data_IF_022138645025
#
_entry.id   IF_022138645025
#
_cell.length_a   1.000
_cell.length_b   1.000
_cell.length_c   1.000
_cell.angle_alpha   90.00
_cell.angle_beta   90.00
_cell.angle_gamma   90.00
#
_symmetry.space_group_name_H-M   'P 1'
#
loop_
_entity.id
_entity.type
_entity.pdbx_description
1 polymer ?
#
# COMPACT_ATOMS: atom_id res chain seq x y z
N UNK A 1 -11.13 -34.46 39.87
CA UNK A 1 -10.03 -33.34 39.60
C UNK A 1 -9.22 -33.26 39.15
N UNK A 2 -9.64 -32.70 37.72
CA UNK A 2 -8.38 -32.31 36.43
C UNK A 2 -8.32 -31.16 36.62
N UNK A 3 -7.24 -30.57 37.18
CA UNK A 3 -7.27 -29.02 35.96
C UNK A 3 -6.66 -28.97 34.88
N UNK A 4 -7.67 -28.18 34.34
CA UNK A 4 -7.85 -27.49 33.12
C UNK A 4 -6.65 -26.71 33.02
N UNK A 5 -5.14 -26.87 32.76
CA UNK A 5 -4.07 -25.99 32.51
C UNK A 5 -4.58 -24.90 31.19
N UNK A 6 -5.12 -23.99 31.80
CA UNK A 6 -5.31 -22.34 30.79
C UNK A 6 -3.66 -21.59 30.61
N UNK A 7 -3.47 -22.12 29.41
CA UNK A 7 -2.75 -21.86 28.92
C UNK A 7 -2.68 -20.05 29.10
N UNK A 8 -1.92 -19.16 29.42
CA UNK A 8 -2.52 -17.86 29.28
C UNK A 8 -2.24 -17.59 27.50
N UNK A 9 -3.45 -17.30 26.78
CA UNK A 9 -3.50 -16.38 25.51
C UNK A 9 -2.30 -15.50 25.83
N UNK A 10 -0.88 -15.40 25.16
CA UNK A 10 -0.35 -14.45 25.33
C UNK A 10 -1.10 -13.03 24.93
N UNK A 11 -1.54 -12.03 26.08
CA UNK A 11 -1.79 -10.92 25.72
C UNK A 11 -0.79 -10.17 24.87
N UNK A 12 -1.25 -9.59 23.87
CA UNK A 12 -0.57 -9.17 22.54
C UNK A 12 -0.38 -7.55 23.11
N UNK A 13 0.86 -7.20 23.35
CA UNK A 13 1.61 -6.31 23.86
C UNK A 13 0.52 -4.93 22.89
N UNK A 14 0.56 -4.21 23.47
CA UNK A 14 -0.32 -2.94 22.67
C UNK A 14 1.09 -2.20 21.89
N UNK A 15 2.39 -2.24 22.48
CA UNK A 15 3.28 -1.61 22.45
C UNK A 15 3.92 -2.76 20.20
N UNK A 16 3.50 -4.00 20.87
CA UNK A 16 3.80 -4.83 19.59
C UNK A 16 3.24 -4.55 18.33
N UNK A 17 1.26 -3.91 18.46
CA UNK A 17 0.53 -3.69 17.68
C UNK A 17 1.09 -1.89 17.36
N UNK A 18 1.42 -1.25 17.94
CA UNK A 18 1.69 0.11 17.80
C UNK A 18 3.19 -0.09 16.52
N UNK A 19 4.05 -0.73 16.97
CA UNK A 19 5.02 -0.76 16.49
C UNK A 19 4.80 -1.68 15.02
N UNK A 20 4.09 -3.05 15.08
CA UNK A 20 3.49 -3.34 13.64
C UNK A 20 2.91 -1.83 12.88
N UNK A 21 1.70 -1.67 12.92
CA UNK A 21 1.59 -0.29 12.48
C UNK A 21 1.90 0.36 11.71
N UNK A 22 3.79 1.16 12.50
CA UNK A 22 4.32 2.12 11.87
C UNK A 22 5.18 1.48 11.11
N UNK A 23 5.86 -0.01 11.09
CA UNK A 23 6.57 -0.51 10.47
C UNK A 23 5.80 -0.91 9.03
N UNK A 24 4.61 -0.80 9.33
CA UNK A 24 3.69 -1.72 7.87
C UNK A 24 3.42 0.09 7.36
N UNK A 25 3.18 0.95 7.76
CA UNK A 25 2.81 2.68 7.22
C UNK A 25 4.26 2.86 6.40
N UNK A 26 5.15 2.78 7.30
CA UNK A 26 6.53 3.56 6.87
C UNK A 26 7.20 2.64 5.80
N UNK A 27 6.71 1.41 5.74
CA UNK A 27 7.27 0.35 4.75
C UNK A 27 6.35 0.90 3.18
N UNK A 28 5.37 1.05 3.44
CA UNK A 28 3.92 2.01 2.46
C UNK A 28 4.73 2.47 1.72
N UNK A 29 5.04 3.74 2.71
CA UNK A 29 5.54 4.81 2.14
C UNK A 29 6.81 4.76 1.67
N UNK A 30 7.86 4.25 2.02
CA UNK A 30 8.68 4.00 1.56
C UNK A 30 8.96 2.86 -0.29
N UNK A 31 8.32 2.02 -0.23
CA UNK A 31 8.15 1.25 -1.77
C UNK A 31 7.38 2.00 -1.88
N UNK A 32 5.79 3.06 -1.97
CA UNK A 32 5.37 3.69 -2.85
C UNK A 32 6.17 4.62 -3.57
N UNK A 33 7.51 5.02 -3.03
CA UNK A 33 8.66 6.09 -3.44
C UNK A 33 9.22 5.59 -4.30
N UNK A 34 10.01 4.28 -3.85
CA UNK A 34 11.03 3.69 -4.83
C UNK A 34 10.02 3.43 -6.06
N UNK A 35 9.40 2.74 -6.05
CA UNK A 35 8.12 2.31 -7.18
C UNK A 35 7.90 3.84 -8.23
N UNK A 36 7.45 4.96 -7.79
CA UNK A 36 6.80 6.21 -8.13
C UNK A 36 8.35 6.42 -9.24
N UNK A 37 9.62 6.53 -8.43
CA UNK A 37 10.89 7.37 -8.80
C UNK A 37 11.13 5.68 -9.80
N UNK A 38 11.32 4.84 -10.00
CA UNK A 38 11.11 3.81 -10.85
C UNK A 38 10.84 3.86 -11.79
N UNK A 39 9.37 4.22 -12.07
CA UNK A 39 8.35 4.37 -13.24
C UNK A 39 9.16 5.78 -13.76
N UNK A 40 9.27 7.20 -12.67
CA UNK A 40 9.50 8.63 -13.45
C UNK A 40 10.54 8.37 -14.12
N UNK A 41 11.70 7.31 -13.86
CA UNK A 41 12.65 8.24 -14.34
C UNK A 41 12.97 7.24 -16.08
N UNK A 42 11.83 6.15 -15.46
CA UNK A 42 11.78 4.96 -16.83
C UNK A 42 11.03 5.90 -18.10
N UNK A 43 9.83 6.93 -17.76
CA UNK A 43 8.83 7.38 -18.56
C UNK A 43 9.83 9.29 -19.13
N UNK A 44 10.55 9.62 -17.96
CA UNK A 44 11.50 10.56 -18.43
C UNK A 44 10.33 11.72 -18.35
N UNK A 45 11.12 12.86 -19.22
CA UNK A 45 9.74 14.36 -19.41
C UNK A 45 9.32 13.69 -20.08
N UNK A 46 8.15 13.05 -20.86
CA UNK A 46 7.10 12.67 -21.81
C UNK A 46 5.97 13.63 -21.37
N UNK A 47 5.66 14.09 -22.14
CA UNK A 47 4.26 14.93 -22.47
C UNK A 47 3.01 14.27 -22.06
N UNK A 48 2.33 14.59 -20.56
CA UNK A 48 1.37 13.75 -19.87
C UNK A 48 1.64 13.11 -19.17
N UNK A 49 2.51 13.49 -18.75
CA UNK A 49 3.40 12.27 -17.28
C UNK A 49 3.03 13.57 -15.99
N UNK A 50 2.40 12.68 -15.20
CA UNK A 50 1.66 13.95 -13.79
C UNK A 50 2.32 12.98 -12.52
N UNK A 51 3.10 13.60 -12.25
CA UNK A 51 4.43 12.15 -11.07
C UNK A 51 3.35 12.48 -10.04
N UNK A 52 2.25 13.39 -9.41
CA UNK A 52 1.11 13.64 -8.28
C UNK A 52 0.08 12.06 -8.57
N UNK A 53 -0.04 12.27 -10.27
CA UNK A 53 -0.94 10.93 -10.16
C UNK A 53 -0.23 9.39 -10.27
N UNK A 54 0.71 9.35 -10.69
CA UNK A 54 1.50 8.44 -10.34
C UNK A 54 2.04 7.92 -9.10
N UNK A 55 2.23 8.76 -8.06
CA UNK A 55 2.60 8.35 -6.80
C UNK A 55 1.54 8.32 -5.55
N UNK A 56 0.11 9.21 -6.15
CA UNK A 56 -1.37 8.94 -5.73
C UNK A 56 -1.45 7.25 -6.31
N UNK A 57 -1.68 7.13 -7.82
CA UNK A 57 -1.91 5.33 -7.63
C UNK A 57 -0.85 4.59 -7.29
N UNK A 58 0.42 4.75 -7.27
CA UNK A 58 1.23 4.05 -6.54
C UNK A 58 0.74 3.63 -5.14
N UNK A 59 0.76 4.91 -4.25
CA UNK A 59 0.25 4.22 -2.48
C UNK A 59 -0.94 3.55 -2.98
N UNK A 60 -2.50 4.14 -3.56
CA UNK A 60 -3.27 2.99 -3.46
C UNK A 60 -3.39 1.88 -3.70
N UNK A 61 -2.38 1.24 -4.39
CA UNK A 61 -1.77 -0.38 -4.78
C UNK A 61 -1.06 -0.47 -3.54
N UNK A 62 -0.09 0.26 -3.17
CA UNK A 62 0.39 -0.09 -2.16
C UNK A 62 0.07 -0.33 -1.14
N UNK A 63 -0.96 0.36 -0.12
CA UNK A 63 -1.64 0.47 0.96
C UNK A 63 -2.88 -0.72 0.68
N UNK A 64 -3.34 -1.21 -0.45
CA UNK A 64 -4.07 -2.14 -0.20
C UNK A 64 -3.44 -3.22 -0.46
N UNK A 65 -2.43 -3.37 -1.01
CA UNK A 65 -1.56 -5.08 -0.84
C UNK A 65 -1.00 -4.80 0.12
N UNK A 66 -0.38 -3.93 1.18
CA UNK A 66 -0.34 -4.03 2.38
C UNK A 66 -0.98 -4.65 3.38
N UNK A 67 -2.35 -3.87 3.50
CA UNK A 67 -3.20 -4.10 3.99
C UNK A 67 -3.77 -5.68 4.24
N UNK A 68 -3.87 -6.34 2.57
CA UNK A 68 -4.28 -7.97 2.91
C UNK A 68 -3.03 -8.26 3.14
N UNK A 69 -1.80 -8.03 2.83
CA UNK A 69 -0.54 -8.99 3.68
C UNK A 69 -1.02 -8.68 5.24
N UNK A 70 -1.11 -7.59 5.58
CA UNK A 70 -1.16 -7.48 7.25
C UNK A 70 -2.60 -8.25 8.19
N UNK A 71 -3.49 -8.56 6.80
CA UNK A 71 -4.86 -9.41 7.43
C UNK A 71 -4.70 -10.40 7.50
N UNK A 72 -3.74 -11.14 6.70
CA UNK A 72 -3.40 -12.52 7.06
C UNK A 72 -2.18 -12.84 8.20
N UNK A 73 -1.52 -11.86 8.07
CA UNK A 73 0.05 -12.15 9.18
C UNK A 73 -1.10 -11.92 10.41
N UNK A 74 -1.92 -11.00 10.41
CA UNK A 74 -2.53 -11.00 11.76
C UNK A 74 -4.06 -11.76 12.20
N UNK A 75 -3.92 -12.84 11.50
CA UNK A 75 -5.24 -13.68 11.43
C UNK A 75 -5.65 -14.23 12.73
N UNK A 76 -4.62 -14.55 14.10
CA UNK A 76 -4.62 -14.84 15.03
C UNK A 76 -4.68 -13.67 16.38
N UNK A 77 -5.17 -12.60 15.52
CA UNK A 77 -5.56 -10.69 16.13
C UNK A 77 -6.55 -10.42 15.74
N UNK A 78 -7.78 -10.78 14.83
CA UNK A 78 -8.67 -9.95 14.58
C UNK A 78 -9.07 -8.90 14.26
N UNK A 79 -8.92 -8.57 16.15
CA UNK A 79 -9.52 -7.16 16.25
C UNK A 79 -8.60 -6.24 15.95
N UNK A 80 -7.12 -6.68 15.87
CA UNK A 80 -5.75 -6.25 15.14
C UNK A 80 -5.80 -5.84 13.95
N UNK A 81 -6.09 -6.86 13.33
CA UNK A 81 -5.86 -7.31 11.87
C UNK A 81 -7.02 -5.77 11.16
N UNK A 82 -8.04 -5.63 11.64
CA UNK A 82 -9.13 -4.33 11.26
C UNK A 82 -8.74 -3.48 11.24
N UNK A 83 -8.07 -3.10 12.49
CA UNK A 83 -8.13 -1.52 13.16
C UNK A 83 -6.43 -1.09 11.89
N UNK A 84 -6.16 -2.04 12.38
CA UNK A 84 -4.77 -1.74 11.16
C UNK A 84 -4.86 -1.70 9.55
N UNK A 85 -5.58 -2.99 9.02
CA UNK A 85 -5.84 -2.80 7.79
C UNK A 85 -6.79 -1.90 7.47
N UNK A 86 -7.46 -1.35 7.83
CA UNK A 86 -8.06 0.02 7.61
C UNK A 86 -7.30 1.37 7.87
N UNK A 87 -6.63 1.33 8.99
CA UNK A 87 -5.14 2.50 9.04
C UNK A 87 -4.28 2.69 8.20
N UNK A 88 -3.91 1.45 7.43
CA UNK A 88 -3.32 1.12 5.80
C UNK A 88 -4.11 1.47 4.58
N UNK A 89 -5.31 1.03 4.59
CA UNK A 89 -6.24 1.50 3.75
C UNK A 89 -6.68 3.37 3.56
N UNK A 90 -6.14 3.62 4.54
CA UNK A 90 -6.89 5.40 4.89
C UNK A 90 -5.34 6.00 4.32
N UNK A 91 -4.02 5.24 4.14
CA UNK A 91 -2.87 5.74 4.43
C UNK A 91 -2.34 6.74 3.45
N UNK A 92 -3.11 7.05 1.90
CA UNK A 92 -3.40 7.51 0.93
C UNK A 92 -3.95 8.78 0.94
N UNK A 93 -4.94 8.58 1.81
CA UNK A 93 -6.21 9.77 2.34
C UNK A 93 -4.81 10.53 3.01
N UNK A 94 -4.67 10.27 4.34
CA UNK A 94 -4.09 10.74 5.63
C UNK A 94 -2.60 11.46 5.22
N UNK A 95 -2.04 11.09 4.09
CA UNK A 95 -0.96 11.21 3.24
C UNK A 95 -1.36 12.32 2.41
N UNK A 96 -2.26 12.51 1.52
CA UNK A 96 -2.71 13.76 1.19
C UNK A 96 -3.02 14.99 1.98
N UNK A 97 -3.74 14.92 2.94
CA UNK A 97 -4.36 15.34 4.07
C UNK A 97 -2.37 16.48 4.26
N UNK A 98 -2.25 15.27 4.62
CA UNK A 98 -0.49 16.08 5.23
C UNK A 98 0.10 17.11 4.16
N UNK A 99 0.36 16.50 3.10
CA UNK A 99 0.99 17.53 2.05
C UNK A 99 -0.21 18.78 1.66
N UNK A 100 -1.45 18.37 1.93
CA UNK A 100 -2.46 19.44 1.06
C UNK A 100 -1.98 20.69 2.69
N UNK A 101 -1.94 20.19 3.38
CA UNK A 101 -1.72 21.06 5.70
C UNK A 101 -0.55 21.94 4.94
N UNK A 102 0.57 20.76 4.72
CA UNK A 102 1.81 21.44 4.41
C UNK A 102 1.95 22.50 3.57
N UNK A 103 1.20 22.43 2.28
CA UNK A 103 1.19 23.34 1.18
C UNK A 103 0.48 24.77 1.67
N UNK A 104 -0.95 24.87 2.35
CA UNK A 104 -1.88 25.56 2.85
C UNK A 104 -0.17 26.54 4.11
N UNK A 105 0.28 25.94 5.14
CA UNK A 105 0.77 26.47 5.75
C UNK A 105 2.17 27.25 5.03
N UNK A 106 3.04 26.62 4.52
CA UNK A 106 3.89 27.16 3.18
C UNK A 106 4.00 28.80 2.52
N UNK A 107 2.37 28.67 1.95
CA UNK A 107 1.88 29.76 1.19
C UNK A 107 0.81 30.75 1.88
N UNK A 108 0.13 30.20 3.26
CA UNK A 108 -0.51 31.02 3.89
C UNK A 108 -1.51 31.16 3.23
N UNK A 109 -2.28 30.15 2.48
CA UNK A 109 -3.70 30.41 1.75
C UNK A 109 -4.19 29.09 2.41
N UNK A 110 -5.12 29.35 3.18
CA UNK A 110 -6.57 28.35 3.75
C UNK A 110 -7.56 27.93 2.43
N UNK A 111 -7.51 28.65 1.39
CA UNK A 111 -8.75 28.49 0.18
C UNK A 111 -8.31 26.82 -0.72
N UNK A 112 -6.96 26.52 -0.28
CA UNK A 112 -5.83 25.34 -0.67
C UNK A 112 -7.15 24.26 -0.50
N UNK A 113 -7.70 24.47 0.61
CA UNK A 113 -8.73 23.27 1.30
C UNK A 113 -9.48 22.51 0.42
N UNK A 114 -10.21 23.93 -0.66
CA UNK A 114 -10.81 23.46 -1.55
C UNK A 114 -10.49 22.80 -2.19
N UNK A 115 -9.58 22.09 -2.42
CA UNK A 115 -8.59 20.99 -3.33
C UNK A 115 -8.71 19.79 -2.76
N UNK A 116 -8.80 19.82 -1.59
CA UNK A 116 -8.75 18.16 -0.59
C UNK A 116 -10.09 17.44 -1.18
N UNK A 117 -11.29 17.98 -1.22
CA UNK A 117 -12.50 17.03 -1.19
C UNK A 117 -12.20 16.79 -3.67
N UNK A 118 -11.80 17.23 -3.82
CA UNK A 118 -11.53 16.82 -5.46
C UNK A 118 -10.46 15.63 -5.48
N UNK A 119 -9.28 15.71 -4.40
CA UNK A 119 -8.20 15.09 -4.42
C UNK A 119 -8.61 13.36 -3.93
N UNK A 120 -9.53 14.06 -2.67
CA UNK A 120 -9.75 12.89 -2.50
C UNK A 120 -10.97 11.87 -2.96
N UNK A 121 -11.55 12.74 -3.78
CA UNK A 121 -12.98 12.07 -4.82
C UNK A 121 -12.14 11.04 -5.59
N UNK A 122 -10.76 11.39 -6.03
CA UNK A 122 -10.16 11.05 -6.83
C UNK A 122 -9.29 9.49 -6.26
N UNK A 123 -8.66 10.11 -5.12
CA UNK A 123 -8.63 8.63 -4.35
C UNK A 123 -9.28 7.49 -4.05
N UNK A 124 -10.46 8.07 -3.72
CA UNK A 124 -11.69 6.61 -3.55
C UNK A 124 -11.90 5.84 -4.56
N UNK A 125 -12.06 6.89 -5.72
CA UNK A 125 -12.05 6.00 -7.30
C UNK A 125 -10.70 5.21 -6.97
N UNK A 126 -9.35 5.37 -7.06
CA UNK A 126 -8.11 4.43 -6.99
C UNK A 126 -8.08 3.34 -5.94
N UNK A 127 -8.60 3.74 -4.97
CA UNK A 127 -8.50 2.73 -4.13
C UNK A 127 -9.76 1.72 -4.12
N UNK A 128 -11.01 2.36 -4.56
CA UNK A 128 -12.12 1.24 -5.18
C UNK A 128 -11.81 0.37 -5.99
N UNK A 129 -11.18 0.34 -6.99
CA UNK A 129 -10.11 0.16 -7.87
C UNK A 129 -9.70 -1.09 -7.39
N UNK A 130 -8.71 -1.08 -6.37
CA UNK A 130 -7.49 -2.20 -5.87
C UNK A 130 -7.90 -2.91 -4.77
N UNK A 131 -8.88 -2.40 -4.02
CA UNK A 131 -10.10 -2.94 -3.08
C UNK A 131 -10.93 -4.39 -3.72
N UNK A 132 -11.35 -3.65 -4.94
CA UNK A 132 -12.02 -4.52 -5.82
C UNK A 132 -11.42 -5.90 -6.06
N UNK A 133 -9.61 -5.59 -6.46
CA UNK A 133 -9.20 -6.67 -7.29
C UNK A 133 -8.02 -7.14 -6.40
N UNK A 134 -8.09 -6.91 -5.05
CA UNK A 134 -7.28 -7.53 -4.22
C UNK A 134 -8.48 -7.66 -2.97
N UNK A 135 -8.61 -8.80 -2.94
CA UNK A 135 -9.64 -9.26 -2.18
C UNK A 135 -9.34 -9.54 -0.54
N UNK A 136 -10.23 -9.33 0.51
CA UNK A 136 -10.15 -8.94 1.98
C UNK A 136 -9.50 -10.22 2.40
N UNK A 137 -8.55 -10.49 3.27
CA UNK A 137 -8.37 -11.93 3.63
C UNK A 137 -7.89 -12.40 3.22
N UNK A 138 -6.75 -12.12 1.93
CA UNK A 138 -6.41 -12.58 0.77
C UNK A 138 -4.75 -12.28 0.53
N UNK A 139 -4.18 -13.46 0.76
CA UNK A 139 -2.86 -12.31 0.83
C UNK A 139 -1.77 -12.49 -0.89
N UNK A 140 -1.33 -11.00 -1.57
CA UNK A 140 -1.30 -10.89 -2.72
C UNK A 140 -0.47 -11.85 -3.02
N UNK A 141 -0.11 -12.86 -3.39
CA UNK A 141 0.71 -13.67 -3.77
C UNK A 141 1.68 -13.21 -5.29
N UNK A 142 1.98 -13.80 -5.65
CA UNK A 142 3.24 -13.61 -6.88
C UNK A 142 2.30 -13.15 -8.27
N UNK A 143 1.56 -14.31 -8.28
CA UNK A 143 0.58 -14.06 -9.77
C UNK A 143 -0.47 -12.96 -9.72
N UNK A 144 -1.50 -12.90 -8.26
CA UNK A 144 -2.67 -11.48 -8.43
C UNK A 144 -1.53 -10.67 -8.23
N UNK A 145 -0.20 -10.41 -7.46
CA UNK A 145 0.65 -9.34 -7.66
C UNK A 145 0.92 -8.89 -9.26
N UNK A 146 1.44 -9.43 -10.06
CA UNK A 146 2.06 -9.60 -11.37
C UNK A 146 0.44 -9.03 -12.23
N UNK A 147 -0.35 -9.38 -12.14
CA UNK A 147 -1.70 -9.36 -12.98
C UNK A 147 -1.94 -7.79 -12.71
N UNK A 148 -1.97 -7.00 -10.99
CA UNK A 148 -2.51 -6.16 -10.55
C UNK A 148 -1.41 -4.59 -11.21
N UNK A 149 -0.05 -5.16 -11.11
CA UNK A 149 1.25 -4.21 -11.47
C UNK A 149 0.87 -4.16 -13.15
N UNK A 150 0.63 -5.30 -13.86
CA UNK A 150 0.19 -4.74 -15.07
C UNK A 150 -0.88 -3.69 -15.13
N UNK A 151 -2.03 -4.28 -14.68
CA UNK A 151 -2.74 -2.81 -14.88
C UNK A 151 -2.91 -1.63 -13.75
N UNK A 152 -1.89 -1.59 -12.99
CA UNK A 152 -1.33 -0.16 -12.43
C UNK A 152 -0.33 -0.06 -13.95
N UNK A 153 0.48 -0.17 -14.09
CA UNK A 153 1.14 0.26 -15.26
C UNK A 153 0.40 0.81 -15.56
N UNK A 154 -0.11 0.15 -16.69
CA UNK A 154 -1.10 0.50 -17.81
C UNK A 154 -1.91 2.14 -17.18
N UNK A 155 -2.10 2.51 -16.03
CA UNK A 155 -2.59 3.58 -15.63
C UNK A 155 -2.13 4.96 -15.29
N UNK A 156 -0.64 4.32 -14.94
CA UNK A 156 -0.06 5.25 -14.47
C UNK A 156 1.41 5.61 -15.82
N UNK A 157 1.10 4.76 -16.90
CA UNK A 157 2.03 5.24 -17.91
C UNK A 157 1.52 6.03 -19.04
N UNK A 158 1.84 7.36 -19.56
CA UNK A 158 1.52 8.43 -20.70
C UNK A 158 1.11 7.58 -22.07
N UNK A 159 0.23 7.78 -22.75
CA UNK A 159 -0.15 7.20 -24.32
C UNK A 159 0.93 7.30 -25.23
N UNK A 160 1.39 5.97 -25.98
CA UNK A 160 2.21 6.27 -27.11
C UNK A 160 3.44 5.87 -26.32
N UNK A 161 3.27 4.83 -25.64
CA UNK A 161 4.95 4.20 -25.42
C UNK A 161 5.43 3.40 -26.44
N UNK A 162 6.50 2.93 -26.43
CA UNK A 162 7.38 1.91 -27.33
C UNK A 162 6.99 0.49 -26.91
N UNK A 163 6.98 0.51 -25.52
CA UNK A 163 6.98 -0.81 -24.48
C UNK A 163 5.54 -0.87 -24.43
N UNK A 164 4.98 -2.47 -24.15
CA UNK A 164 3.88 -2.25 -23.30
C UNK A 164 4.12 -2.66 -21.79
N UNK A 165 2.78 -2.06 -20.98
CA UNK A 165 2.94 -2.29 -19.67
C UNK A 165 3.43 -3.07 -19.43
N UNK A 166 3.39 -4.67 -19.50
CA UNK A 166 3.95 -5.86 -19.68
C UNK A 166 5.52 -6.04 -19.54
N UNK A 167 5.93 -5.35 -20.88
CA UNK A 167 7.68 -5.38 -20.70
C UNK A 167 8.47 -4.48 -19.84
N UNK A 168 7.73 -3.09 -20.27
CA UNK A 168 8.06 -2.04 -18.98
C UNK A 168 8.24 -2.58 -17.44
N UNK A 169 6.86 -3.55 -16.86
CA UNK A 169 6.66 -3.60 -15.29
C UNK A 169 8.11 -4.72 -15.41
N UNK A 170 8.52 -6.11 -16.12
CA UNK A 170 9.76 -7.17 -16.45
C UNK A 170 10.79 -5.90 -16.51
N UNK A 171 11.18 -4.84 -17.28
CA UNK A 171 12.21 -4.52 -17.54
C UNK A 171 12.79 -3.82 -16.04
N UNK A 172 12.31 -3.24 -15.40
CA UNK A 172 12.57 -2.73 -14.16
C UNK A 172 12.13 -3.54 -12.65
N UNK A 173 11.26 -4.71 -12.90
CA UNK A 173 11.83 -5.90 -11.87
C UNK A 173 11.15 -5.38 -10.82
N UNK A 174 9.69 -4.59 -10.74
CA UNK A 174 8.63 -4.15 -9.68
C UNK A 174 8.15 -4.98 -8.96
N UNK A 175 7.51 -5.83 -9.30
CA UNK A 175 6.59 -7.24 -9.03
C UNK A 175 7.79 -7.98 -7.59
N UNK A 176 8.46 -7.54 -8.41
CA UNK A 176 9.92 -8.32 -6.99
C UNK A 176 9.89 -7.56 -5.68
N UNK A 177 9.91 -6.13 -6.06
CA UNK A 177 10.13 -5.13 -4.97
C UNK A 177 8.72 -5.10 -4.16
N UNK A 178 7.66 -5.36 -4.48
CA UNK A 178 6.36 -4.90 -3.89
C UNK A 178 6.03 -6.43 -2.84
N UNK A 179 6.22 -7.63 -3.79
CA UNK A 179 5.95 -8.91 -3.26
C UNK A 179 6.91 -8.91 -2.09
N UNK A 180 8.48 -8.71 -1.98
CA UNK A 180 9.44 -8.56 -0.79
C UNK A 180 8.96 -7.74 0.14
N UNK A 181 8.49 -6.61 -0.53
CA UNK A 181 7.52 -5.82 0.79
C UNK A 181 6.27 -6.42 1.48
N UNK A 182 5.34 -7.22 1.13
CA UNK A 182 3.92 -7.72 1.54
C UNK A 182 4.45 -9.14 2.36
N UNK A 183 5.65 -9.66 1.67
CA UNK A 183 6.27 -10.90 2.18
C UNK A 183 6.69 -10.29 3.87
N UNK A 184 7.87 -9.35 3.51
CA UNK A 184 7.80 -8.60 4.46
C UNK A 184 7.00 -8.21 5.88
N UNK A 185 6.12 -7.96 5.53
CA UNK A 185 4.56 -7.69 6.43
C UNK A 185 3.93 -8.07 6.95
N UNK A 186 3.74 -9.64 6.16
CA UNK A 186 2.81 -11.59 6.53
C UNK A 186 3.96 -11.58 7.39
N UNK A 187 5.72 -11.96 7.09
CA UNK A 187 6.16 -12.30 8.10
C UNK A 187 6.10 -11.64 9.88
N UNK A 188 6.46 -9.84 9.51
CA UNK A 188 6.71 -9.88 10.51
C UNK A 188 5.05 -9.88 11.44
N UNK A 189 4.36 -9.59 10.57
CA UNK A 189 2.76 -10.05 11.04
C UNK A 189 2.57 -11.24 12.18
N UNK A 190 3.21 -12.44 11.57
CA UNK A 190 3.42 -13.97 12.42
C UNK A 190 4.64 -14.49 12.88
N UNK A 191 5.19 -13.05 13.49
CA UNK A 191 6.24 -12.60 14.26
C UNK A 191 7.81 -13.70 13.65
N UNK A 192 7.68 -13.73 12.40
CA UNK A 192 8.69 -14.36 11.48
C UNK A 192 8.27 -15.83 11.42
N UNK A 193 7.62 -16.22 11.89
CA UNK A 193 6.78 -17.57 11.29
C UNK A 193 6.59 -17.91 9.51
N UNK A 194 7.46 -18.34 8.85
CA UNK A 194 8.01 -18.63 7.51
C UNK A 194 6.22 -19.46 7.00
N UNK A 195 6.00 -18.93 6.50
CA UNK A 195 5.09 -19.84 5.89
C UNK A 195 5.02 -21.25 5.47
N UNK A 196 4.58 -22.36 5.87
CA UNK A 196 4.48 -23.84 5.84
C UNK A 196 3.80 -23.92 4.28
N UNK A 197 4.53 -24.05 3.12
CA UNK A 197 4.14 -25.33 1.93
C UNK A 197 3.04 -24.58 0.91
#
# INVERSE_FOLDING_TARGET
MTSVSDSPVADISPDRIATFSAFASLGSLSITQDLTHAVLRSIGDMEGTEPELVAEETLCLVATATARAAEVGLQDEPAHANAISQTLLNLPFTYRDYLIGHAMVAEDDPELSGIAEEVRSRLSRKQDFYTTHLPEGQFPGPHALKDKMELWMGRVSPPKLPESPQERLESLGLVDQLLAHVKLVLAYGRRGEIPQG
#
